data_IF_142978568047
#
_entry.id   IF_142978568047
#
_cell.length_a   1.000
_cell.length_b   1.000
_cell.length_c   1.000
_cell.angle_alpha   90.00
_cell.angle_beta   90.00
_cell.angle_gamma   90.00
#
_symmetry.space_group_name_H-M   'P 1'
#
loop_
_entity.id
_entity.type
_entity.pdbx_description
1 polymer ?
#
# COMPACT_ATOMS: atom_id res chain seq x y z
N UNK A 1 87.22 -13.30 -22.44
CA UNK A 1 87.26 -12.43 -23.54
C UNK A 1 85.86 -12.89 -24.53
N UNK A 2 84.12 -13.13 -24.64
CA UNK A 2 83.96 -13.33 -24.91
C UNK A 2 82.71 -12.14 -25.18
N UNK A 3 82.36 -11.41 -25.57
CA UNK A 3 81.02 -10.16 -25.09
C UNK A 3 79.96 -11.00 -26.79
N UNK A 4 78.89 -11.28 -26.44
CA UNK A 4 78.32 -11.56 -27.29
C UNK A 4 76.93 -10.38 -27.28
N UNK A 5 76.74 -10.32 -29.02
CA UNK A 5 75.57 -9.64 -29.84
C UNK A 5 74.30 -9.17 -28.55
N UNK A 6 73.89 -7.39 -28.67
CA UNK A 6 72.35 -6.94 -28.24
C UNK A 6 71.73 -6.63 -29.39
N UNK A 7 70.23 -7.10 -29.42
CA UNK A 7 69.83 -7.27 -30.80
C UNK A 7 68.91 -6.11 -30.62
N UNK A 8 68.69 -4.90 -31.61
CA UNK A 8 67.56 -3.95 -31.72
C UNK A 8 66.50 -4.20 -31.88
N UNK A 9 65.21 -4.04 -31.37
CA UNK A 9 63.62 -3.79 -31.61
C UNK A 9 63.26 -2.81 -31.55
N UNK A 10 62.66 -2.23 -32.24
CA UNK A 10 61.45 -0.92 -32.31
C UNK A 10 60.77 -1.00 -31.45
N UNK A 11 59.78 0.62 -31.61
CA UNK A 11 59.18 0.62 -30.28
C UNK A 11 57.37 0.58 -30.52
N UNK A 12 56.65 0.15 -29.33
CA UNK A 12 55.52 0.37 -28.66
C UNK A 12 54.22 0.63 -29.81
N UNK A 13 53.35 -0.41 -29.25
CA UNK A 13 52.33 -0.59 -29.48
C UNK A 13 51.36 -1.20 -28.39
N UNK A 14 50.85 -0.11 -27.44
CA UNK A 14 50.03 0.02 -26.34
C UNK A 14 48.45 -0.55 -26.67
N UNK A 15 48.26 -2.07 -25.91
CA UNK A 15 47.03 -2.00 -25.97
C UNK A 15 46.14 -1.82 -24.87
N UNK A 16 45.05 -1.38 -25.29
CA UNK A 16 43.95 -0.40 -24.28
C UNK A 16 43.10 -1.56 -23.39
N UNK A 17 43.58 -1.65 -22.17
CA UNK A 17 42.34 -1.95 -21.31
C UNK A 17 41.23 -1.26 -20.65
N UNK A 18 40.19 -1.20 -21.00
CA UNK A 18 39.27 -0.29 -20.69
C UNK A 18 37.38 -0.91 -21.30
N UNK A 19 37.06 -1.49 -20.15
CA UNK A 19 35.83 -2.46 -19.97
C UNK A 19 35.14 -2.82 -19.25
N UNK A 20 35.96 -1.89 -17.33
CA UNK A 20 35.02 -2.55 -16.59
C UNK A 20 35.14 -1.56 -14.98
N UNK A 21 34.86 -0.47 -15.45
CA UNK A 21 35.07 0.87 -14.27
C UNK A 21 34.03 1.89 -14.64
N UNK A 22 32.80 1.36 -15.22
CA UNK A 22 31.99 2.70 -15.33
C UNK A 22 30.62 2.50 -14.65
N UNK A 23 30.16 1.23 -14.03
CA UNK A 23 28.89 0.84 -13.29
C UNK A 23 29.04 0.66 -11.99
N UNK A 24 29.55 1.58 -11.59
CA UNK A 24 30.03 1.56 -10.32
C UNK A 24 29.64 3.14 -9.48
N UNK A 25 29.37 4.20 -10.27
CA UNK A 25 28.97 5.41 -9.84
C UNK A 25 27.34 5.90 -10.19
N UNK A 26 26.51 4.82 -9.90
CA UNK A 26 25.19 5.66 -10.18
C UNK A 26 23.87 5.36 -9.74
N UNK A 27 24.68 4.41 -8.09
CA UNK A 27 23.74 3.45 -7.03
C UNK A 27 24.02 4.46 -5.67
N UNK A 28 22.55 5.17 -5.55
CA UNK A 28 22.72 5.96 -3.93
C UNK A 28 21.91 5.30 -3.35
N UNK A 29 21.88 5.18 -1.70
CA UNK A 29 21.11 4.19 -1.33
C UNK A 29 20.60 5.19 -0.92
N UNK A 30 18.90 5.04 -1.24
CA UNK A 30 17.51 5.70 -0.89
C UNK A 30 17.25 5.60 1.12
N UNK A 31 17.69 4.23 1.71
CA UNK A 31 17.40 4.53 3.11
C UNK A 31 17.60 2.92 4.03
N UNK A 32 17.54 2.87 5.06
CA UNK A 32 17.99 1.63 5.22
C UNK A 32 17.39 1.57 6.10
N UNK A 33 16.01 0.49 5.98
CA UNK A 33 15.13 0.15 6.58
C UNK A 33 15.16 -1.33 7.39
N UNK A 34 15.87 -0.97 8.89
CA UNK A 34 16.12 -1.93 9.77
C UNK A 34 15.03 -2.71 10.27
N UNK A 35 14.12 -4.03 9.94
CA UNK A 35 13.33 -4.75 10.71
C UNK A 35 13.52 -5.48 11.83
N UNK A 36 13.75 -5.05 12.88
CA UNK A 36 13.91 -5.97 14.22
C UNK A 36 12.72 -6.70 14.42
N UNK A 37 13.00 -8.28 14.05
CA UNK A 37 11.91 -9.12 14.97
C UNK A 37 12.77 -9.99 15.30
N UNK A 38 12.78 -10.69 16.35
CA UNK A 38 13.63 -11.27 17.34
C UNK A 38 14.35 -12.88 17.20
N UNK A 39 14.42 -12.99 15.92
CA UNK A 39 15.48 -13.93 15.57
C UNK A 39 16.08 -13.78 14.26
N UNK A 40 15.68 -13.28 13.21
CA UNK A 40 16.96 -12.69 12.08
C UNK A 40 16.61 -10.82 11.59
N UNK A 41 17.61 -10.45 11.35
CA UNK A 41 18.36 -9.33 10.39
C UNK A 41 17.63 -9.29 9.25
N UNK A 42 16.62 -9.39 8.06
CA UNK A 42 16.80 -9.37 7.14
C UNK A 42 16.72 -7.69 6.77
N UNK A 43 18.00 -8.03 5.59
CA UNK A 43 18.38 -6.29 5.11
C UNK A 43 18.07 -6.56 3.59
N UNK A 44 17.34 -5.95 3.40
CA UNK A 44 16.26 -5.64 1.88
C UNK A 44 17.00 -4.02 1.68
N UNK A 45 18.03 -4.50 0.53
CA UNK A 45 18.44 -3.26 -0.16
C UNK A 45 17.83 -2.94 -1.79
N UNK A 46 16.94 -2.03 -1.52
CA UNK A 46 16.70 -1.46 -2.78
C UNK A 46 17.54 -0.39 -3.38
N UNK A 47 17.89 -0.62 -4.67
CA UNK A 47 18.51 0.17 -5.42
C UNK A 47 17.71 0.73 -6.12
N UNK A 48 17.47 1.99 -6.55
CA UNK A 48 17.15 2.63 -7.86
C UNK A 48 18.31 3.27 -8.43
N UNK A 49 18.34 3.35 -9.60
CA UNK A 49 18.98 3.27 -10.70
C UNK A 49 18.88 4.82 -11.76
N UNK A 50 18.13 6.11 -10.98
CA UNK A 50 17.82 6.74 -11.58
C UNK A 50 17.28 8.27 -9.97
N UNK A 51 17.41 8.77 -9.56
CA UNK A 51 17.08 9.66 -8.13
C UNK A 51 16.33 10.99 -9.07
N UNK A 52 16.29 11.57 -9.96
CA UNK A 52 15.74 12.25 -10.73
C UNK A 52 13.81 12.01 -11.41
N UNK A 53 13.80 10.85 -11.68
CA UNK A 53 12.52 10.22 -12.23
C UNK A 53 11.74 9.99 -10.60
N UNK A 54 10.64 10.98 -10.60
CA UNK A 54 9.00 10.53 -9.75
C UNK A 54 8.85 9.18 -9.66
N UNK A 55 9.11 8.50 -9.02
CA UNK A 55 8.66 6.93 -8.98
C UNK A 55 7.04 7.03 -8.75
N UNK A 56 6.29 6.38 -10.32
CA UNK A 56 4.99 6.66 -10.33
C UNK A 56 4.31 5.79 -8.66
N UNK A 57 3.57 6.47 -8.59
CA UNK A 57 2.49 6.25 -7.67
C UNK A 57 2.17 5.19 -6.85
N UNK A 58 1.92 4.68 -5.67
CA UNK A 58 1.06 3.84 -5.36
C UNK A 58 -0.43 4.22 -5.12
N UNK A 59 -1.43 4.19 -6.00
CA UNK A 59 -2.90 4.40 -5.77
C UNK A 59 -3.46 3.27 -5.10
N UNK A 60 -4.62 3.55 -3.93
CA UNK A 60 -5.14 2.79 -2.93
C UNK A 60 -6.23 3.07 -3.06
N UNK A 61 -7.42 2.65 -3.92
CA UNK A 61 -8.66 2.62 -3.85
C UNK A 61 -9.40 1.61 -3.16
N UNK A 62 -10.45 2.45 -2.26
CA UNK A 62 -10.73 1.04 -1.17
C UNK A 62 -11.30 1.99 0.31
N UNK A 63 -11.44 0.92 0.79
CA UNK A 63 -11.80 1.49 2.54
C UNK A 63 -11.17 1.67 3.68
N UNK A 64 -11.84 2.64 4.66
CA UNK A 64 -11.26 3.41 5.67
C UNK A 64 -12.65 3.03 6.35
N UNK A 65 -12.33 2.08 7.79
CA UNK A 65 -13.12 1.90 8.55
C UNK A 65 -12.51 2.65 9.75
N UNK A 66 -13.22 3.13 10.59
CA UNK A 66 -12.79 3.24 12.43
C UNK A 66 -13.26 1.60 12.83
N UNK A 67 -12.53 0.84 14.04
CA UNK A 67 -12.34 -0.73 14.13
C UNK A 67 -12.76 0.01 16.13
N UNK A 68 -13.80 -0.42 16.23
CA UNK A 68 -14.29 -0.40 17.62
C UNK A 68 -14.09 -1.99 18.22
N UNK A 69 -13.03 -1.84 18.94
CA UNK A 69 -12.47 -3.04 19.67
C UNK A 69 -12.90 -3.23 21.29
N UNK A 70 -13.48 -4.27 21.40
CA UNK A 70 -14.10 -4.71 22.46
C UNK A 70 -13.88 -6.11 22.99
N UNK A 71 -13.08 -5.87 24.43
CA UNK A 71 -12.92 -7.61 24.83
C UNK A 71 -13.87 -7.76 25.95
N UNK A 72 -14.25 -9.04 25.58
CA UNK A 72 -15.67 -10.15 26.27
C UNK A 72 -14.90 -10.96 26.70
N UNK A 73 -15.71 -11.67 27.56
CA UNK A 73 -15.04 -12.98 28.17
C UNK A 73 -16.34 -14.01 27.10
N UNK A 74 -17.13 -13.55 26.59
CA UNK A 74 -17.85 -14.84 25.60
C UNK A 74 -18.73 -13.54 24.35
N UNK A 75 -19.58 -13.73 23.63
CA UNK A 75 -20.53 -13.38 22.88
C UNK A 75 -21.50 -13.55 23.78
N UNK A 76 -22.53 -12.19 23.94
CA UNK A 76 -23.84 -12.03 24.45
C UNK A 76 -24.93 -13.29 23.71
N UNK A 77 -25.76 -13.81 24.57
CA UNK A 77 -27.08 -14.03 23.97
C UNK A 77 -27.88 -13.26 23.82
N UNK A 78 -29.27 -14.00 23.19
CA UNK A 78 -30.58 -12.60 22.80
C UNK A 78 -31.08 -12.42 23.88
N UNK A 79 -30.91 -10.99 23.71
CA UNK A 79 -31.59 -10.21 24.86
C UNK A 79 -30.48 -10.05 25.96
N UNK A 80 -29.84 -10.52 26.08
CA UNK A 80 -28.49 -10.47 27.17
C UNK A 80 -27.20 -8.88 26.88
N UNK A 81 -27.34 -8.75 28.20
CA UNK A 81 -26.35 -7.64 27.77
C UNK A 81 -25.42 -7.89 28.89
N UNK A 82 -23.52 -7.75 28.38
CA UNK A 82 -22.78 -8.21 29.07
C UNK A 82 -21.93 -6.86 28.92
N UNK A 83 -21.01 -6.89 30.09
CA UNK A 83 -20.66 -5.63 30.37
C UNK A 83 -18.63 -6.14 29.58
N UNK A 84 -18.61 -5.22 28.58
CA UNK A 84 -16.95 -4.97 28.32
C UNK A 84 -15.77 -5.35 28.99
N UNK A 85 -14.86 -5.92 29.22
CA UNK A 85 -13.32 -5.44 29.83
C UNK A 85 -12.83 -4.43 29.46
N UNK A 86 -12.63 -4.12 28.64
CA UNK A 86 -11.98 -2.82 27.99
C UNK A 86 -12.67 -2.79 26.22
N UNK A 87 -11.78 -1.50 25.91
CA UNK A 87 -12.72 -1.13 24.48
C UNK A 87 -11.76 0.02 23.96
N UNK A 88 -11.35 0.38 22.81
CA UNK A 88 -10.64 1.15 22.34
C UNK A 88 -10.92 1.27 20.50
N UNK A 89 -11.28 2.53 20.08
CA UNK A 89 -11.54 2.98 18.74
C UNK A 89 -10.07 2.99 17.85
N UNK A 90 -9.85 2.15 16.87
CA UNK A 90 -8.85 2.31 15.85
C UNK A 90 -9.42 2.74 14.63
N UNK A 91 -7.78 3.31 13.94
CA UNK A 91 -8.25 3.69 12.19
C UNK A 91 -7.70 2.37 11.87
N UNK A 92 -8.76 1.35 10.92
CA UNK A 92 -8.67 0.34 10.01
C UNK A 92 -9.07 0.47 9.31
N UNK A 93 -9.61 -0.79 8.75
CA UNK A 93 -10.22 -0.54 6.92
C UNK A 93 -8.84 -1.57 5.97
N UNK A 94 -9.47 -2.24 5.16
CA UNK A 94 -8.15 -2.76 4.26
C UNK A 94 -8.01 -1.85 3.36
N UNK A 95 -8.48 -1.03 2.88
CA UNK A 95 -7.63 -0.21 2.05
C UNK A 95 -6.86 1.02 2.60
N UNK A 96 -7.23 1.58 3.62
CA UNK A 96 -6.79 2.37 4.76
C UNK A 96 -5.15 1.71 5.15
N UNK A 97 -4.96 0.64 5.59
CA UNK A 97 -4.40 -0.19 6.17
C UNK A 97 -3.14 -0.29 5.17
N UNK A 98 -3.64 -0.66 3.82
CA UNK A 98 -2.59 -0.82 2.69
C UNK A 98 -1.82 0.48 1.84
N UNK A 99 -3.09 1.49 2.31
CA UNK A 99 -2.00 2.96 1.88
C UNK A 99 -1.02 3.35 2.93
N UNK A 100 -1.25 3.33 4.37
CA UNK A 100 -0.48 3.95 5.28
C UNK A 100 0.75 2.42 4.69
N UNK A 101 0.53 1.27 4.82
CA UNK A 101 1.72 0.32 4.93
C UNK A 101 2.48 0.91 3.50
N UNK A 102 2.08 1.08 2.09
CA UNK A 102 2.91 1.62 1.28
C UNK A 102 3.65 2.86 1.05
N UNK A 103 2.65 4.16 2.17
CA UNK A 103 3.44 5.21 2.62
C UNK A 103 4.51 5.33 3.51
N UNK A 104 4.46 4.29 4.65
CA UNK A 104 5.47 4.25 5.55
C UNK A 104 6.36 3.20 4.62
N UNK A 105 6.68 3.01 3.80
CA UNK A 105 7.76 1.98 2.62
C UNK A 105 8.26 3.44 1.64
N UNK A 106 7.82 5.02 2.21
CA UNK A 106 8.66 5.70 1.27
C UNK A 106 7.90 5.83 0.14
N UNK A 107 7.29 5.15 -0.12
CA UNK A 107 6.37 5.01 -1.79
C UNK A 107 5.50 5.97 -1.38
N UNK A 108 5.08 7.10 -2.74
CA UNK A 108 4.36 8.66 -2.98
C UNK A 108 3.35 7.20 -3.33
N UNK A 109 2.16 7.18 -1.64
CA UNK A 109 0.97 7.20 -2.03
C UNK A 109 0.33 7.62 -1.79
N UNK A 110 -1.54 7.96 -2.51
CA UNK A 110 -2.59 8.27 -2.72
C UNK A 110 -3.89 7.46 -1.90
N UNK A 111 -4.83 7.93 -1.52
CA UNK A 111 -5.82 7.13 -1.09
C UNK A 111 -6.89 7.62 -2.34
N UNK A 112 -7.64 6.87 -2.61
CA UNK A 112 -8.96 7.17 -3.26
C UNK A 112 -10.15 6.40 -2.55
N UNK A 113 -10.87 6.89 -1.32
CA UNK A 113 -11.70 6.49 -0.79
C UNK A 113 -13.02 7.47 0.03
N UNK A 114 -13.75 7.30 0.53
CA UNK A 114 -14.79 7.89 1.27
C UNK A 114 -14.68 7.87 2.85
N UNK A 115 -15.11 8.86 3.61
CA UNK A 115 -15.59 9.19 4.95
C UNK A 115 -16.33 9.72 4.83
N UNK A 116 -17.21 9.31 6.41
CA UNK A 116 -18.45 10.04 6.90
C UNK A 116 -18.21 11.62 7.15
N UNK A 117 -19.13 12.74 7.76
CA UNK A 117 -18.75 14.32 7.92
C UNK A 117 -19.03 13.57 9.48
N UNK A 118 -17.92 13.14 9.95
CA UNK A 118 -17.97 12.38 12.10
C UNK A 118 -16.62 12.39 12.42
N UNK A 119 -16.89 12.37 13.79
CA UNK A 119 -15.25 11.66 14.71
C UNK A 119 -14.75 10.46 14.15
N UNK A 120 -15.16 9.69 13.42
CA UNK A 120 -14.51 8.54 12.69
C UNK A 120 -13.96 9.02 11.57
N UNK A 121 -14.38 9.78 10.77
CA UNK A 121 -14.05 10.45 9.28
C UNK A 121 -12.61 11.15 10.00
N UNK A 122 -12.54 12.03 10.86
CA UNK A 122 -11.85 12.44 11.25
C UNK A 122 -10.08 11.83 11.96
N UNK A 123 -10.95 11.09 12.55
CA UNK A 123 -9.70 9.94 13.25
C UNK A 123 -8.92 9.07 12.02
N UNK A 124 -10.12 8.56 10.86
CA UNK A 124 -9.15 7.84 9.80
C UNK A 124 -8.25 8.64 8.95
N UNK A 125 -8.77 10.14 8.78
CA UNK A 125 -7.82 11.35 7.74
C UNK A 125 -6.63 11.28 8.62
N UNK A 126 -6.80 11.72 9.47
CA UNK A 126 -5.49 12.40 10.79
C UNK A 126 -4.64 10.46 10.60
N UNK A 127 -4.96 9.79 11.00
CA UNK A 127 -4.25 8.53 11.05
C UNK A 127 -3.71 8.60 9.58
N UNK A 128 -4.13 8.27 8.37
CA UNK A 128 -3.75 8.09 7.03
C UNK A 128 -2.71 8.89 6.66
N UNK A 129 -3.02 10.64 7.20
CA UNK A 129 -2.26 12.05 6.72
C UNK A 129 -1.11 11.63 7.61
N UNK A 130 -1.43 10.67 9.20
CA UNK A 130 0.16 10.78 9.92
C UNK A 130 1.04 9.62 9.51
N UNK A 131 0.02 8.35 8.53
CA UNK A 131 0.89 7.79 8.03
C UNK A 131 2.05 8.13 7.06
N UNK A 132 1.86 9.36 6.17
CA UNK A 132 2.43 10.17 5.23
C UNK A 132 1.49 9.56 3.45
N UNK A 133 0.29 8.67 3.77
CA UNK A 133 -0.88 8.95 3.03
C UNK A 133 -1.38 10.58 2.35
N UNK A 134 -1.63 10.29 1.18
CA UNK A 134 -1.88 11.60 0.42
C UNK A 134 -3.26 11.23 0.13
N UNK A 135 -3.82 12.54 0.67
CA UNK A 135 -5.10 12.75 0.93
C UNK A 135 -6.53 13.45 -0.20
N UNK A 136 -5.61 14.23 -1.12
CA UNK A 136 -6.10 14.89 -2.18
C UNK A 136 -7.39 14.04 -2.83
N UNK A 137 -7.42 13.03 -2.42
CA UNK A 137 -8.96 11.85 -3.16
C UNK A 137 -9.86 11.23 -2.30
N UNK A 138 -9.60 11.64 -1.11
CA UNK A 138 -10.59 11.10 0.24
C UNK A 138 -11.60 12.07 0.04
N UNK A 139 -12.51 11.68 -0.22
CA UNK A 139 -14.22 12.35 -0.28
C UNK A 139 -15.03 11.84 1.69
N UNK A 140 -15.34 13.63 1.39
CA UNK A 140 -16.19 13.53 2.64
C UNK A 140 -17.77 13.83 2.86
N UNK A 141 -18.28 12.63 3.08
CA UNK A 141 -19.78 12.22 2.86
C UNK A 141 -20.61 12.64 4.06
N UNK A 142 -21.45 13.78 3.83
CA UNK A 142 -21.82 14.29 4.55
C UNK A 142 -23.58 13.27 5.14
N UNK A 143 -23.94 12.56 3.69
CA UNK A 143 -25.58 11.89 4.41
C UNK A 143 -25.11 10.23 4.53
N UNK A 144 -23.99 10.25 5.03
CA UNK A 144 -23.46 8.71 4.95
C UNK A 144 -22.65 8.66 6.72
N UNK A 145 -22.70 7.84 7.64
CA UNK A 145 -21.53 7.93 8.29
C UNK A 145 -20.29 6.91 8.32
N UNK A 146 -19.22 6.97 8.54
CA UNK A 146 -18.14 6.54 8.41
C UNK A 146 -18.40 4.66 8.32
N UNK A 147 -17.73 4.27 7.48
CA UNK A 147 -17.32 2.91 7.92
C UNK A 147 -16.96 2.51 9.26
N UNK A 148 -17.74 1.30 9.78
CA UNK A 148 -16.56 1.13 10.83
C UNK A 148 -17.10 -0.60 11.08
N UNK A 149 -15.93 -1.02 11.65
CA UNK A 149 -16.17 -2.70 12.61
C UNK A 149 -15.86 -2.25 13.87
N UNK A 150 -16.84 -3.33 14.56
CA UNK A 150 -17.27 -3.92 15.84
C UNK A 150 -16.42 -4.87 16.27
N UNK A 151 -15.19 -4.74 16.69
CA UNK A 151 -14.67 -6.69 16.98
C UNK A 151 -14.82 -6.98 17.99
N UNK A 152 -15.48 -7.63 18.86
CA UNK A 152 -15.19 -8.57 19.73
C UNK A 152 -14.82 -9.55 19.55
N UNK A 153 -13.77 -9.20 20.62
CA UNK A 153 -12.36 -9.95 21.46
C UNK A 153 -12.99 -10.99 22.25
N UNK A 154 -12.98 -12.24 22.47
CA UNK A 154 -12.95 -13.22 23.31
C UNK A 154 -11.85 -13.56 24.39
N UNK A 155 -11.75 -14.11 25.55
CA UNK A 155 -10.77 -14.25 26.45
C UNK A 155 -9.80 -15.49 25.55
N UNK A 156 -10.54 -16.32 25.09
CA UNK A 156 -9.73 -17.83 24.06
C UNK A 156 -9.00 -17.34 22.66
N UNK A 157 -8.94 -16.00 22.49
CA UNK A 157 -8.67 -15.68 21.34
C UNK A 157 -9.36 -15.61 19.73
N UNK A 158 -10.29 -15.98 20.46
CA UNK A 158 -11.71 -16.00 19.26
C UNK A 158 -12.08 -14.48 18.70
N UNK A 159 -12.54 -14.54 17.69
CA UNK A 159 -13.37 -13.01 17.52
C UNK A 159 -14.62 -12.91 16.44
N UNK A 160 -15.67 -11.71 16.90
CA UNK A 160 -16.50 -11.80 16.15
C UNK A 160 -16.91 -10.05 15.54
N UNK A 161 -17.22 -10.21 14.46
CA UNK A 161 -16.91 -8.72 13.88
C UNK A 161 -18.45 -8.51 12.97
N UNK A 162 -18.81 -7.18 12.96
CA UNK A 162 -20.07 -6.68 12.80
C UNK A 162 -19.10 -5.71 12.03
N UNK A 163 -19.19 -5.71 10.73
CA UNK A 163 -19.14 -4.86 9.57
C UNK A 163 -20.07 -3.78 9.50
N UNK A 164 -19.99 -2.38 9.28
CA UNK A 164 -20.88 -1.31 8.94
C UNK A 164 -20.10 -0.49 8.28
N UNK A 165 -20.79 -0.79 6.22
CA UNK A 165 -20.16 -0.02 5.00
C UNK A 165 -20.07 1.22 5.19
N UNK A 166 -20.90 1.62 5.78
CA UNK A 166 -21.32 3.60 5.92
C UNK A 166 -20.69 4.12 4.28
N UNK A 167 -20.17 5.35 4.61
CA UNK A 167 -19.81 5.69 3.52
C UNK A 167 -18.82 5.06 2.14
N UNK A 168 -18.24 3.75 3.20
CA UNK A 168 -17.32 2.60 2.23
C UNK A 168 -18.28 1.93 1.04
N UNK A 169 -19.59 1.74 1.51
CA UNK A 169 -20.62 1.27 0.16
C UNK A 169 -21.44 2.34 -0.01
N UNK A 170 -21.70 3.20 0.02
CA UNK A 170 -22.48 4.22 -0.24
C UNK A 170 -21.97 5.46 -1.34
N UNK A 171 -22.86 6.55 -1.98
CA UNK A 171 -22.38 7.92 -2.05
C UNK A 171 -21.22 7.73 -3.37
N UNK A 172 -21.05 6.37 -3.57
CA UNK A 172 -20.00 6.67 -4.88
C UNK A 172 -20.95 7.10 -6.09
N UNK A 173 -20.20 7.82 -6.74
CA UNK A 173 -20.51 8.13 -8.24
C UNK A 173 -20.42 7.24 -9.32
N UNK A 174 -21.91 7.31 -10.34
CA UNK A 174 -21.80 6.04 -11.24
C UNK A 174 -20.56 6.08 -12.05
N UNK A 175 -20.04 7.01 -12.11
CA UNK A 175 -18.53 7.32 -12.91
C UNK A 175 -17.58 7.94 -11.89
N UNK A 176 -16.41 7.42 -11.63
CA UNK A 176 -15.68 8.09 -11.05
C UNK A 176 -15.36 9.63 -11.57
N UNK A 177 -14.51 10.33 -10.65
CA UNK A 177 -14.67 11.30 -11.65
C UNK A 177 -13.34 11.52 -11.95
N UNK A 178 -13.27 11.95 -13.50
CA UNK A 178 -12.13 12.07 -13.99
C UNK A 178 -10.43 12.28 -13.29
N UNK A 179 -10.37 13.35 -12.47
CA UNK A 179 -8.99 13.30 -11.66
C UNK A 179 -9.04 12.14 -10.69
N UNK A 180 -9.63 11.01 -10.55
CA UNK A 180 -9.08 10.03 -9.72
C UNK A 180 -9.09 9.33 -10.84
N UNK A 181 -9.11 8.76 -12.10
CA UNK A 181 -9.17 7.90 -13.16
C UNK A 181 -8.12 8.09 -14.02
N UNK A 182 -7.43 9.77 -13.93
CA UNK A 182 -6.47 9.69 -14.28
C UNK A 182 -4.95 9.88 -13.49
N UNK A 183 -5.40 10.13 -12.05
CA UNK A 183 -4.40 9.13 -10.96
C UNK A 183 -4.25 7.66 -10.67
N UNK A 184 -5.17 6.96 -10.94
CA UNK A 184 -5.41 5.69 -11.31
C UNK A 184 -4.21 5.23 -12.53
N UNK A 185 -4.48 5.66 -13.70
CA UNK A 185 -3.89 5.44 -14.92
C UNK A 185 -1.86 5.67 -14.88
N UNK A 186 -1.82 6.77 -14.22
CA UNK A 186 -0.80 7.32 -13.80
C UNK A 186 -0.13 6.71 -12.63
N UNK A 187 -0.52 5.55 -12.15
CA UNK A 187 0.22 4.84 -11.18
C UNK A 187 0.97 3.70 -11.55
N UNK A 188 1.66 3.36 -11.05
CA UNK A 188 2.38 2.15 -10.61
C UNK A 188 2.43 1.36 -10.40
N UNK A 189 1.25 1.45 -9.36
CA UNK A 189 0.80 0.23 -8.81
C UNK A 189 -0.77 0.48 -7.67
N UNK A 190 -1.22 -0.41 -8.62
CA UNK A 190 -3.30 0.21 -7.96
C UNK A 190 -3.62 -1.29 -6.75
N UNK A 191 -3.94 -0.87 -5.81
CA UNK A 191 -4.52 -1.85 -4.70
C UNK A 191 -5.42 -1.53 -4.85
N UNK A 192 -6.49 -2.58 -4.91
CA UNK A 192 -8.15 -3.13 -4.47
C UNK A 192 -8.49 -4.11 -3.36
N UNK A 193 -9.52 -3.77 -3.38
CA UNK A 193 -10.13 -4.67 -2.06
C UNK A 193 -11.65 -4.77 -2.08
N UNK A 194 -12.21 -5.53 -1.39
CA UNK A 194 -13.33 -6.16 -1.49
C UNK A 194 -14.52 -5.31 -0.44
N UNK A 195 -14.46 -3.93 0.25
CA UNK A 195 -14.69 -3.65 0.95
C UNK A 195 -15.40 -1.93 0.13
N UNK A 196 -15.71 -2.01 -1.11
CA UNK A 196 -16.25 -1.11 -1.87
C UNK A 196 -17.29 -1.23 -2.55
N UNK A 197 -18.15 -0.73 -3.68
CA UNK A 197 -18.84 -1.56 -4.38
C UNK A 197 -18.12 -2.06 -5.60
N UNK A 198 -18.41 -3.02 -5.99
CA UNK A 198 -18.03 -3.64 -7.23
C UNK A 198 -17.80 -2.89 -8.62
N UNK A 199 -18.66 -2.29 -8.70
CA UNK A 199 -18.46 -1.41 -9.87
C UNK A 199 -17.55 -0.14 -10.08
N UNK A 200 -16.98 0.40 -8.57
CA UNK A 200 -16.02 0.92 -8.33
C UNK A 200 -14.73 0.40 -8.86
N UNK A 201 -14.39 -0.67 -8.27
CA UNK A 201 -13.37 -1.58 -8.19
C UNK A 201 -13.07 -2.08 -10.09
N UNK A 202 -14.35 -2.54 -10.79
CA UNK A 202 -14.65 -2.35 -11.96
C UNK A 202 -14.19 -1.49 -13.30
N UNK A 203 -14.31 -0.22 -12.45
CA UNK A 203 -13.85 1.07 -13.37
C UNK A 203 -12.51 0.97 -13.24
N UNK A 204 -12.05 1.31 -11.97
CA UNK A 204 -10.10 1.21 -11.50
C UNK A 204 -9.15 0.32 -12.21
N UNK A 205 -10.12 -1.34 -12.28
CA UNK A 205 -9.64 -2.05 -13.22
C UNK A 205 -9.20 -1.77 -14.60
N UNK A 206 -10.53 -1.01 -15.31
CA UNK A 206 -10.41 -0.89 -16.62
C UNK A 206 -9.48 0.14 -16.79
N UNK A 207 -8.92 1.20 -16.00
CA UNK A 207 -7.87 1.59 -15.97
C UNK A 207 -6.81 2.10 -15.57
N UNK A 208 -6.43 1.10 -14.69
CA UNK A 208 -5.11 0.86 -14.13
C UNK A 208 -3.94 0.28 -14.86
N UNK A 209 -2.67 0.30 -14.66
CA UNK A 209 -1.60 -0.09 -15.20
C UNK A 209 -1.55 -1.43 -15.16
N UNK A 210 -1.79 -2.05 -16.52
CA UNK A 210 -1.69 -3.65 -16.95
C UNK A 210 -2.94 -3.57 -16.94
N UNK A 211 -3.71 -3.66 -18.27
CA UNK A 211 -5.06 -3.92 -18.57
C UNK A 211 -5.71 -5.95 -17.86
N UNK A 212 -5.91 -5.92 -16.87
CA UNK A 212 -6.79 -6.98 -16.32
C UNK A 212 -7.86 -7.15 -17.11
N UNK A 213 -7.91 -8.54 -17.22
CA UNK A 213 -9.02 -8.70 -17.96
C UNK A 213 -10.28 -9.11 -16.45
N UNK A 214 -11.51 -9.36 -16.63
CA UNK A 214 -12.30 -9.49 -15.59
C UNK A 214 -12.22 -10.39 -14.84
N UNK A 215 -12.14 -9.94 -13.39
CA UNK A 215 -12.23 -10.53 -11.75
C UNK A 215 -12.40 -12.23 -12.15
N UNK A 216 -12.02 -12.97 -12.18
CA UNK A 216 -12.00 -14.30 -11.75
C UNK A 216 -11.40 -14.72 -11.47
N UNK A 217 -11.76 -15.19 -9.64
CA UNK A 217 -10.62 -15.89 -8.35
C UNK A 217 -10.03 -16.99 -8.70
N UNK A 218 -8.35 -16.24 -9.04
CA UNK A 218 -7.40 -16.82 -9.44
C UNK A 218 -6.50 -16.14 -8.65
N UNK A 219 -5.81 -16.60 -7.55
CA UNK A 219 -4.37 -15.85 -6.69
C UNK A 219 -3.77 -15.63 -7.58
N UNK A 220 -3.30 -14.45 -7.58
CA UNK A 220 -1.70 -13.62 -8.04
C UNK A 220 -1.23 -13.60 -9.48
N UNK A 221 -1.66 -12.53 -10.49
CA UNK A 221 -0.95 -12.32 -11.36
C UNK A 221 0.51 -11.38 -11.13
N UNK A 222 1.88 -11.17 -11.40
CA UNK A 222 2.39 -10.33 -11.43
C UNK A 222 2.32 -9.69 -12.90
N UNK A 223 1.36 -7.98 -12.55
CA UNK A 223 1.19 -7.55 -13.72
C UNK A 223 0.43 -5.86 -12.84
N UNK A 224 1.05 -5.39 -12.33
CA UNK A 224 0.24 -3.93 -11.48
C UNK A 224 -0.70 -3.89 -10.49
N UNK A 225 -1.57 -4.70 -10.48
CA UNK A 225 -3.09 -4.85 -9.75
C UNK A 225 -2.84 -5.63 -8.80
N UNK A 226 -2.61 -5.58 -7.43
CA UNK A 226 -2.99 -6.52 -6.50
C UNK A 226 -4.79 -6.03 -5.68
N UNK A 227 -5.18 -7.24 -5.48
CA UNK A 227 -6.21 -7.39 -4.98
C UNK A 227 -6.37 -8.44 -3.58
N UNK A 228 -6.33 -7.72 -2.83
CA UNK A 228 -6.43 -8.37 -1.39
C UNK A 228 -7.75 -8.81 -1.07
N UNK A 229 -7.73 -10.43 -0.60
CA UNK A 229 -9.21 -11.10 -0.61
C UNK A 229 -9.43 -10.89 0.45
N UNK A 230 -11.02 -11.08 1.27
CA UNK A 230 -11.36 -11.27 2.45
C UNK A 230 -10.07 -12.05 3.65
N UNK A 231 -10.04 -11.81 4.88
CA UNK A 231 -9.45 -12.85 5.78
C UNK A 231 -10.37 -13.30 6.43
#
# INVERSE_FOLDING_TARGET
MSIGTTLSTTPNHSFHSNTRTSLLNTVSPIQFLSFRNHTHNLRVLCFSSNPSQQLPPVVVVGSANADIYVEIDRLPREGETLAAKSGQTLAGGKGANQATCSAMLSYPTYFVGQVGDDAYGTLLSDALRGGGVRLDSLTVVASAPTGHAVVMLQSNGQNSIIIIGGANMSCWPSTLPRQHLDLVAQAGIVLLQREIPDAVNVQVAQVGPGRAEPFRTKSLTLQGMLVCGYC
#
